data_IF_884552649204
#
_entry.id   IF_884552649204
#
_cell.length_a   1.000
_cell.length_b   1.000
_cell.length_c   1.000
_cell.angle_alpha   90.00
_cell.angle_beta   90.00
_cell.angle_gamma   90.00
#
_symmetry.space_group_name_H-M   'P 1'
#
loop_
_entity.id
_entity.type
_entity.pdbx_description
1 polymer ?
#
# COMPACT_ATOMS: atom_id res chain seq x y z
N UNK A 1 -14.57 -5.21 -6.76
CA UNK A 1 -12.85 -5.95 -6.77
C UNK A 1 -12.16 -7.07 -6.51
N UNK A 2 -13.37 -7.46 -5.51
CA UNK A 2 -12.55 -9.32 -5.58
C UNK A 2 -12.24 -9.86 -6.66
N UNK A 3 -12.61 -9.81 -8.02
CA UNK A 3 -12.73 -10.18 -9.03
C UNK A 3 -11.18 -9.58 -10.02
N UNK A 4 -10.69 -8.79 -9.29
CA UNK A 4 -9.94 -8.52 -9.95
C UNK A 4 -8.18 -9.04 -9.32
N UNK A 5 -8.51 -9.49 -8.11
CA UNK A 5 -7.20 -10.57 -7.84
C UNK A 5 -7.41 -11.46 -8.74
N UNK A 6 -8.85 -12.08 -9.34
CA UNK A 6 -8.42 -13.70 -10.28
C UNK A 6 -7.64 -12.96 -11.86
N UNK A 7 -7.62 -11.88 -12.04
CA UNK A 7 -7.09 -11.42 -12.90
C UNK A 7 -5.90 -11.04 -13.11
N UNK A 8 -4.99 -10.98 -11.85
CA UNK A 8 -3.59 -10.48 -11.29
C UNK A 8 -2.78 -12.19 -11.88
N UNK A 9 -1.41 -11.61 -12.68
CA UNK A 9 -0.70 -12.61 -13.12
C UNK A 9 0.73 -12.83 -12.69
N UNK A 10 1.13 -13.21 -12.05
CA UNK A 10 2.82 -12.36 -11.12
C UNK A 10 3.88 -11.97 -12.74
N UNK A 11 4.61 -11.43 -12.05
CA UNK A 11 5.71 -10.95 -13.48
C UNK A 11 6.85 -10.74 -12.49
N UNK A 12 7.50 -11.88 -13.34
CA UNK A 12 8.97 -11.88 -12.68
C UNK A 12 9.94 -10.64 -12.66
N UNK A 13 11.21 -10.56 -12.52
CA UNK A 13 11.86 -9.38 -12.76
C UNK A 13 11.56 -8.85 -13.96
N UNK A 14 11.25 -7.19 -13.44
CA UNK A 14 10.98 -6.19 -14.83
C UNK A 14 12.48 -5.58 -14.30
N UNK A 15 13.25 -4.71 -15.36
CA UNK A 15 14.04 -3.92 -15.59
C UNK A 15 12.97 -2.41 -15.83
N UNK A 16 13.11 -2.03 -15.06
CA UNK A 16 12.05 -0.36 -15.15
C UNK A 16 13.25 0.31 -15.89
N UNK A 17 12.43 0.60 -17.50
CA UNK A 17 13.15 1.29 -18.44
C UNK A 17 12.50 3.19 -18.37
N UNK A 18 11.24 2.91 -17.71
CA UNK A 18 10.66 3.72 -18.37
C UNK A 18 8.71 3.79 -17.26
N UNK A 19 7.90 4.70 -17.93
CA UNK A 19 6.63 4.05 -17.04
C UNK A 19 6.04 2.91 -17.71
N UNK A 20 5.31 1.87 -16.51
CA UNK A 20 4.90 0.99 -16.93
C UNK A 20 2.76 1.13 -16.96
N UNK A 21 3.02 0.75 -18.01
CA UNK A 21 0.83 1.12 -18.58
C UNK A 21 0.15 -0.56 -17.83
N UNK A 22 -0.78 -0.55 -16.97
CA UNK A 22 -1.30 -1.99 -16.87
C UNK A 22 -2.25 -2.19 -17.67
N UNK A 23 -2.23 -3.50 -18.36
CA UNK A 23 -3.14 -3.49 -19.41
C UNK A 23 -3.73 -5.17 -19.46
N UNK A 24 -4.72 -5.62 -19.96
CA UNK A 24 -4.86 -6.92 -20.13
C UNK A 24 -3.85 -7.51 -21.10
N UNK A 25 -3.34 -7.37 -22.08
CA UNK A 25 -2.38 -7.18 -23.14
C UNK A 25 -0.97 -6.60 -22.99
N UNK A 26 -0.78 -6.25 -21.85
CA UNK A 26 0.39 -5.74 -21.77
C UNK A 26 0.93 -6.50 -20.27
N UNK A 27 2.22 -6.23 -20.26
CA UNK A 27 3.47 -7.32 -19.18
C UNK A 27 2.84 -7.25 -18.01
N UNK A 28 1.94 -5.54 -17.70
CA UNK A 28 1.34 -5.99 -16.15
C UNK A 28 0.32 -5.67 -16.55
N UNK A 29 -0.82 -6.92 -15.48
CA UNK A 29 -2.14 -7.41 -16.12
C UNK A 29 -3.08 -6.30 -14.51
N UNK A 30 -4.18 -6.12 -14.69
CA UNK A 30 -4.88 -5.39 -14.01
C UNK A 30 -5.08 -7.00 -12.74
N UNK A 31 -4.70 -6.23 -11.52
CA UNK A 31 -4.67 -7.65 -10.16
C UNK A 31 -4.16 -6.94 -9.17
N UNK A 32 -4.04 -7.89 -7.80
CA UNK A 32 -3.68 -7.50 -6.80
C UNK A 32 -2.02 -8.07 -6.75
N UNK A 33 -1.16 -7.28 -6.13
CA UNK A 33 0.09 -7.25 -6.45
C UNK A 33 1.05 -7.29 -5.19
N UNK A 34 1.43 -8.09 -4.42
CA UNK A 34 2.67 -7.44 -3.63
C UNK A 34 4.05 -7.21 -4.74
N UNK A 35 4.07 -5.70 -4.90
CA UNK A 35 5.22 -5.30 -5.59
C UNK A 35 6.77 -5.39 -4.38
N UNK A 36 7.49 -6.02 -5.33
CA UNK A 36 8.80 -6.20 -4.63
C UNK A 36 9.80 -5.45 -5.18
N UNK A 37 10.95 -4.78 -4.92
CA UNK A 37 12.02 -3.79 -5.36
C UNK A 37 13.49 -4.87 -4.96
N UNK A 38 13.73 -5.19 -6.60
CA UNK A 38 15.02 -5.75 -6.24
C UNK A 38 16.03 -5.47 -6.53
N UNK A 39 16.26 -4.07 -7.47
CA UNK A 39 17.10 -3.23 -7.36
C UNK A 39 17.14 -1.83 -7.50
N UNK A 40 17.98 -1.11 -6.78
CA UNK A 40 18.02 0.44 -6.55
C UNK A 40 16.79 0.67 -5.22
N UNK A 41 16.72 2.07 -4.91
CA UNK A 41 15.75 2.86 -4.94
C UNK A 41 15.65 4.48 -4.88
N UNK A 42 13.89 4.56 -4.55
CA UNK A 42 13.59 6.12 -4.49
C UNK A 42 11.82 6.10 -4.74
N UNK A 43 11.49 6.63 -5.65
CA UNK A 43 9.87 6.83 -5.67
C UNK A 43 9.36 6.21 -6.63
N UNK A 44 8.07 5.49 -5.93
CA UNK A 44 7.20 5.01 -6.79
C UNK A 44 5.70 6.07 -6.09
N UNK A 45 5.30 6.30 -7.84
CA UNK A 45 4.31 7.11 -8.06
C UNK A 45 3.99 6.58 -8.85
N UNK A 46 2.33 6.75 -9.51
CA UNK A 46 1.70 6.48 -10.89
C UNK A 46 -0.02 7.74 -10.79
N UNK A 47 -0.28 7.46 -11.92
CA UNK A 47 -1.53 8.24 -12.43
C UNK A 47 -2.81 6.94 -12.28
N UNK A 48 -4.24 7.24 -11.40
CA UNK A 48 -4.82 6.25 -12.07
C UNK A 48 -5.61 6.71 -13.12
N UNK A 49 -6.15 5.59 -14.32
CA UNK A 49 -7.18 6.57 -15.37
C UNK A 49 -8.29 6.91 -14.81
N UNK A 50 -9.14 6.12 -14.18
CA UNK A 50 -10.50 6.75 -13.53
C UNK A 50 -11.12 7.01 -12.35
N UNK A 51 -10.10 6.73 -11.36
CA UNK A 51 -9.91 7.21 -10.19
C UNK A 51 -9.46 8.42 -9.38
N UNK A 52 -10.02 9.35 -9.44
CA UNK A 52 -9.06 10.72 -8.73
C UNK A 52 -9.02 10.87 -7.15
N UNK A 53 -9.26 9.80 -6.27
CA UNK A 53 -9.18 9.58 -4.88
C UNK A 53 -8.36 8.64 -4.43
N UNK A 54 -7.48 7.85 -5.32
CA UNK A 54 -6.20 7.29 -5.16
C UNK A 54 -5.18 7.39 -5.48
N UNK A 55 -3.93 7.08 -4.90
CA UNK A 55 -3.40 7.71 -5.59
C UNK A 55 -1.79 6.71 -5.07
N UNK A 56 -0.87 6.33 -5.84
CA UNK A 56 0.16 5.89 -5.70
C UNK A 56 1.66 7.00 -5.30
N UNK A 57 1.98 6.99 -3.83
CA UNK A 57 3.22 7.59 -3.47
C UNK A 57 3.67 7.11 -2.46
N UNK A 58 4.89 6.20 -2.94
CA UNK A 58 5.66 5.51 -1.60
C UNK A 58 7.12 5.83 -2.13
N UNK A 59 7.91 5.92 -0.73
CA UNK A 59 9.54 5.34 -0.80
C UNK A 59 9.70 3.78 -1.20
N UNK A 60 10.15 3.79 -1.70
CA UNK A 60 10.91 2.13 -1.81
C UNK A 60 11.70 2.02 -2.33
N UNK A 61 12.93 0.21 -1.70
CA UNK A 61 13.97 0.33 -2.19
C UNK A 61 14.17 -1.40 -1.79
N UNK A 62 15.60 -1.64 -2.16
CA UNK A 62 15.61 -3.11 -1.93
C UNK A 62 16.15 -3.87 -0.59
N UNK A 63 16.23 -4.29 0.37
CA UNK A 63 15.85 -4.76 1.46
C UNK A 63 17.22 -3.89 2.26
N UNK A 64 18.42 -4.15 1.70
CA UNK A 64 19.24 -3.61 1.83
C UNK A 64 19.56 -1.77 1.82
N UNK A 65 18.75 -0.96 2.02
CA UNK A 65 18.15 0.82 1.22
C UNK A 65 18.60 1.43 2.52
N UNK A 66 17.99 0.59 3.58
CA UNK A 66 18.23 1.21 4.76
C UNK A 66 16.44 1.21 6.03
N UNK A 67 16.05 1.54 6.69
CA UNK A 67 15.32 1.61 7.25
C UNK A 67 14.17 2.20 7.08
N UNK A 68 14.05 3.34 6.28
CA UNK A 68 13.06 4.17 5.58
C UNK A 68 12.67 3.81 4.28
N UNK A 69 13.14 2.68 3.88
CA UNK A 69 12.93 1.98 2.47
C UNK A 69 12.04 0.98 2.39
N UNK A 70 10.66 0.91 2.16
CA UNK A 70 9.78 -0.35 2.39
C UNK A 70 10.41 -1.06 1.00
N UNK A 71 10.77 -2.64 1.09
CA UNK A 71 11.35 -3.30 -0.24
C UNK A 71 10.09 -4.00 -0.70
N UNK A 72 8.79 -3.99 0.18
CA UNK A 72 7.56 -4.48 -0.38
C UNK A 72 6.59 -3.59 0.27
N UNK A 73 5.28 -3.72 -1.00
CA UNK A 73 4.30 -2.70 -0.74
C UNK A 73 2.62 -3.74 -1.55
N UNK A 74 1.86 -3.57 -1.22
CA UNK A 74 0.36 -4.46 -1.71
C UNK A 74 -0.18 -3.02 -2.51
N UNK A 75 0.01 -3.38 -3.88
CA UNK A 75 -0.89 -2.84 -4.54
C UNK A 75 -1.90 -3.30 -5.25
N UNK A 76 -3.28 -2.17 -5.97
CA UNK A 76 -3.85 -2.49 -6.27
C UNK A 76 -4.18 -1.90 -7.88
N UNK A 77 -4.32 -2.57 -8.75
CA UNK A 77 -3.78 -2.19 -10.07
C UNK A 77 -5.06 -2.50 -11.19
N UNK A 78 -5.36 -0.88 -11.78
CA UNK A 78 -6.55 -1.35 -12.68
C UNK A 78 -6.13 -1.03 -14.00
N UNK A 79 -7.22 -1.09 -15.09
CA UNK A 79 -6.80 -1.61 -16.14
C UNK A 79 -6.24 0.17 -16.73
N UNK A 80 -5.07 0.58 -17.08
CA UNK A 80 -4.88 1.89 -17.55
C UNK A 80 -3.85 2.75 -17.14
N UNK A 81 -3.83 1.98 -15.44
CA UNK A 81 -3.05 2.82 -15.00
C UNK A 81 -1.73 2.83 -15.38
N UNK A 82 -0.57 3.73 -14.66
CA UNK A 82 0.51 4.09 -15.31
C UNK A 82 1.39 4.23 -13.89
N UNK A 83 2.47 3.83 -13.84
CA UNK A 83 3.24 3.46 -13.00
C UNK A 83 4.94 4.04 -13.19
N UNK A 84 5.09 4.56 -11.72
CA UNK A 84 6.45 5.72 -12.47
C UNK A 84 6.95 5.50 -11.05
N UNK A 85 8.35 4.75 -11.72
CA UNK A 85 9.80 4.38 -10.99
C UNK A 85 11.16 5.54 -11.34
N UNK A 86 11.70 6.16 -9.75
CA UNK A 86 12.54 7.14 -9.87
C UNK A 86 13.56 6.27 -9.70
N UNK A 87 14.48 6.26 -9.84
CA UNK A 87 15.69 5.43 -9.28
C UNK A 87 15.71 4.15 -8.74
N UNK A 88 14.52 3.38 -9.12
CA UNK A 88 14.62 1.96 -9.03
C UNK A 88 14.65 1.64 -10.20
N UNK A 89 15.75 0.41 -10.02
CA UNK A 89 15.93 0.03 -11.70
C UNK A 89 15.17 -1.61 -11.60
N UNK A 90 14.99 -2.25 -11.19
CA UNK A 90 14.31 -3.56 -10.84
C UNK A 90 12.96 -3.44 -10.26
N UNK A 91 11.69 -4.50 -10.27
CA UNK A 91 10.83 -5.07 -9.42
C UNK A 91 10.70 -6.22 -9.37
N UNK A 92 9.81 -6.54 -8.88
CA UNK A 92 9.18 -8.04 -9.18
C UNK A 92 7.60 -7.93 -8.72
N UNK A 93 6.62 -8.15 -8.94
CA UNK A 93 4.94 -8.50 -8.82
C UNK A 93 5.01 -9.72 -8.93
N UNK A 94 4.01 -9.98 -7.41
CA UNK A 94 3.77 -10.87 -7.13
C UNK A 94 2.51 -10.91 -6.99
N UNK A 95 1.53 -11.98 -7.73
CA UNK A 95 -0.13 -12.08 -7.56
C UNK A 95 -0.25 -12.34 -6.08
N UNK A 96 -1.49 -11.55 -5.87
CA UNK A 96 -2.30 -12.11 -4.46
C UNK A 96 -3.12 -12.95 -4.56
N UNK A 97 -3.65 -14.01 -4.57
CA UNK A 97 -4.62 -14.93 -4.84
C UNK A 97 -5.55 -14.35 -4.66
N UNK A 98 -6.55 -15.21 -5.46
CA UNK A 98 -7.94 -14.49 -5.00
C UNK A 98 -8.67 -14.62 -3.77
N UNK A 99 -8.62 -15.89 -3.07
CA UNK A 99 -9.09 -15.68 -1.89
C UNK A 99 -7.85 -15.78 -0.94
N UNK A 100 -7.73 -14.45 0.03
CA UNK A 100 -6.88 -14.52 1.39
C UNK A 100 -7.93 -14.57 2.44
N UNK A 101 -7.49 -14.95 3.24
CA UNK A 101 -7.29 -14.90 5.39
C UNK A 101 -7.56 -13.06 5.03
N UNK A 102 -8.61 -12.81 5.29
CA UNK A 102 -8.55 -11.15 6.85
C UNK A 102 -8.14 -11.22 7.27
N UNK A 103 -7.08 -9.78 7.75
CA UNK A 103 -6.23 -9.73 8.54
C UNK A 103 -6.46 -8.43 9.07
N UNK A 104 -6.19 -7.96 9.84
CA UNK A 104 -6.27 -6.79 11.53
C UNK A 104 -4.91 -6.42 11.74
N UNK A 105 -3.83 -6.66 10.99
CA UNK A 105 -2.55 -6.50 10.86
C UNK A 105 -1.93 -5.59 9.50
N UNK A 106 -2.15 -4.67 9.05
CA UNK A 106 -1.39 -4.26 7.29
C UNK A 106 -0.35 -3.61 7.55
N UNK A 107 0.16 -4.39 6.75
CA UNK A 107 1.85 -3.60 6.34
C UNK A 107 1.64 -2.38 5.83
N UNK A 108 2.45 -1.64 4.47
CA UNK A 108 2.36 -0.71 4.01
C UNK A 108 1.86 -1.16 2.09
N UNK A 109 0.81 -0.62 1.62
CA UNK A 109 -0.20 -0.67 0.61
C UNK A 109 -1.49 -0.44 0.62
N UNK A 110 -2.18 -0.99 -0.36
CA UNK A 110 -3.36 -1.01 -0.72
C UNK A 110 -4.03 -2.40 -0.45
N UNK A 111 -5.67 -2.01 0.30
CA UNK A 111 -5.98 -3.82 1.06
C UNK A 111 -7.63 -2.92 0.58
N UNK A 112 -8.29 -3.95 0.63
CA UNK A 112 -9.68 -4.26 0.31
C UNK A 112 -10.71 -4.59 1.35
N UNK A 113 -11.71 -3.69 1.90
CA UNK A 113 -12.21 -3.92 2.94
C UNK A 113 -13.28 -4.95 2.72
N UNK A 114 -13.46 -6.78 3.16
CA UNK A 114 -14.47 -7.45 3.32
C UNK A 114 -13.64 -8.31 2.57
N UNK A 115 -12.44 -8.37 2.60
CA UNK A 115 -11.45 -9.00 1.66
C UNK A 115 -10.16 -9.50 2.35
N UNK A 116 -9.42 -8.11 2.38
CA UNK A 116 -7.95 -8.31 2.84
C UNK A 116 -8.05 -7.78 4.66
N UNK A 117 -9.01 -7.14 4.50
CA UNK A 117 -9.83 -6.56 5.92
C UNK A 117 -11.01 -7.25 6.76
N UNK A 118 -11.40 -7.19 7.38
CA UNK A 118 -12.67 -6.92 7.81
C UNK A 118 -13.33 -5.47 7.86
N UNK A 119 -14.92 -5.47 7.67
CA UNK A 119 -15.32 -4.15 7.55
C UNK A 119 -15.79 -4.24 9.72
N UNK A 120 -15.93 -2.91 10.02
CA UNK A 120 -16.00 -2.81 11.16
C UNK A 120 -15.33 -1.05 11.68
N UNK A 121 -15.85 -1.35 12.95
CA UNK A 121 -14.98 0.07 13.45
C UNK A 121 -13.84 -0.38 14.07
N UNK A 122 -12.39 0.09 14.58
CA UNK A 122 -11.40 0.06 14.56
C UNK A 122 -10.97 1.39 15.71
N UNK A 123 -10.32 0.84 16.75
CA UNK A 123 -8.65 1.77 17.12
C UNK A 123 -7.31 1.25 16.60
N UNK A 124 -6.80 2.34 16.14
CA UNK A 124 -5.47 2.00 15.75
C UNK A 124 -4.65 1.85 16.92
N UNK A 125 -3.53 1.20 16.47
CA UNK A 125 -1.88 0.93 17.38
C UNK A 125 -1.21 0.50 16.18
N UNK A 126 0.32 0.50 16.53
CA UNK A 126 1.13 0.11 15.83
C UNK A 126 2.18 -0.88 16.64
N UNK A 127 2.25 -1.88 15.83
CA UNK A 127 3.93 -2.49 16.65
C UNK A 127 5.42 -1.61 16.80
N UNK A 128 5.37 -0.61 15.83
CA UNK A 128 6.18 0.46 15.87
C UNK A 128 6.68 1.24 16.88
N UNK A 129 7.88 1.60 17.76
CA UNK A 129 8.27 2.96 18.31
C UNK A 129 7.97 3.86 17.61
N UNK A 130 6.69 4.95 17.79
CA UNK A 130 7.27 6.36 16.96
C UNK A 130 7.56 7.34 17.91
N UNK A 131 8.28 7.95 17.71
CA UNK A 131 9.34 8.96 18.36
C UNK A 131 8.36 10.17 18.49
N UNK A 132 8.19 10.35 19.99
CA UNK A 132 7.54 11.79 20.43
C UNK A 132 8.44 13.09 19.41
N UNK A 133 9.33 12.95 19.33
CA UNK A 133 9.88 14.28 18.71
C UNK A 133 9.23 15.01 17.62
N UNK A 134 9.03 13.80 16.65
CA UNK A 134 8.34 13.65 15.44
C UNK A 134 6.64 13.57 15.12
N UNK A 135 5.99 14.51 15.79
CA UNK A 135 5.03 14.56 16.34
C UNK A 135 3.93 14.40 14.77
N UNK A 136 4.31 14.17 13.51
CA UNK A 136 4.25 14.56 12.02
C UNK A 136 4.32 13.17 11.69
N UNK A 137 5.35 12.26 11.90
CA UNK A 137 5.74 11.17 11.39
C UNK A 137 5.15 9.72 11.91
N UNK A 138 4.78 8.57 10.98
CA UNK A 138 4.03 7.71 11.75
C UNK A 138 3.07 7.09 10.25
N UNK A 139 1.80 6.66 10.84
CA UNK A 139 1.26 6.01 9.89
C UNK A 139 0.02 7.14 9.24
N UNK A 140 0.01 7.20 8.16
CA UNK A 140 -0.82 8.11 6.75
C UNK A 140 -2.02 7.09 6.29
N UNK A 141 -2.93 6.97 6.67
CA UNK A 141 -4.04 6.04 6.04
C UNK A 141 -5.19 7.35 4.96
N UNK A 142 -5.03 6.87 3.67
CA UNK A 142 -6.59 7.15 2.69
C UNK A 142 -7.31 5.82 2.59
N UNK A 143 -8.70 6.18 3.04
CA UNK A 143 -9.55 4.96 2.78
C UNK A 143 -10.86 6.22 1.64
N UNK A 144 -10.43 5.27 0.38
CA UNK A 144 -11.50 5.32 -0.85
C UNK A 144 -13.06 4.42 -0.64
N UNK A 145 -13.63 5.22 -1.04
CA UNK A 145 -14.67 4.50 -1.19
C UNK A 145 -15.40 4.97 -3.05
N UNK A 146 -15.34 3.38 -3.68
CA UNK A 146 -15.71 3.69 -5.14
C UNK A 146 -17.20 4.22 -5.54
N UNK A 147 -17.88 3.49 -4.73
CA UNK A 147 -20.17 4.08 -4.82
C UNK A 147 -19.63 5.07 -4.56
N UNK A 148 -19.12 5.65 -3.52
CA UNK A 148 -19.48 7.52 -3.49
C UNK A 148 -18.39 8.37 -4.26
N UNK A 149 -17.09 7.79 -4.35
CA UNK A 149 -16.20 8.29 -4.97
C UNK A 149 -15.68 9.97 -4.59
N UNK A 150 -15.75 9.47 -3.17
CA UNK A 150 -14.83 10.01 -2.16
C UNK A 150 -13.50 9.45 -1.58
N UNK A 151 -12.98 10.57 -0.69
CA UNK A 151 -11.79 9.64 -0.04
C UNK A 151 -11.88 10.11 1.50
N UNK A 152 -11.20 9.77 2.53
CA UNK A 152 -10.99 10.40 3.35
C UNK A 152 -9.80 9.66 4.08
N UNK A 153 -8.66 10.97 5.16
CA UNK A 153 -7.62 10.58 5.68
C UNK A 153 -7.27 10.84 7.14
N UNK A 154 -6.73 9.90 7.07
CA UNK A 154 -6.70 9.28 8.76
C UNK A 154 -4.85 9.37 8.96
N UNK A 155 -4.53 10.06 10.18
CA UNK A 155 -3.01 10.34 10.72
C UNK A 155 -2.61 9.65 11.77
N UNK A 156 -2.20 8.49 12.19
CA UNK A 156 -1.73 8.02 13.41
C UNK A 156 -0.36 8.06 13.74
N UNK A 157 0.24 9.14 14.48
CA UNK A 157 1.23 9.77 15.00
C UNK A 157 1.23 9.77 16.56
N UNK A 158 2.82 10.34 16.67
CA UNK A 158 2.87 10.68 18.12
C UNK A 158 2.14 12.00 18.76
N UNK A 159 1.08 13.25 17.38
CA UNK A 159 0.14 14.24 17.76
C UNK A 159 -0.84 13.35 17.70
N UNK A 160 -1.29 12.87 17.39
CA UNK A 160 -2.65 12.15 17.14
C UNK A 160 -2.72 10.62 17.47
N UNK A 161 -2.19 10.00 18.81
CA UNK A 161 -2.37 8.68 19.14
C UNK A 161 -3.55 8.10 19.24
N UNK A 162 -4.92 8.77 19.71
CA UNK A 162 -6.07 8.38 19.87
C UNK A 162 -7.28 8.47 18.62
N UNK A 163 -6.94 7.65 17.62
CA UNK A 163 -7.22 7.71 16.40
C UNK A 163 -8.56 6.33 16.14
N UNK A 164 -9.25 6.40 15.84
CA UNK A 164 -10.52 5.49 15.75
C UNK A 164 -11.18 5.55 14.09
N UNK A 165 -10.90 4.39 13.30
CA UNK A 165 -11.45 4.49 11.89
C UNK A 165 -12.90 3.81 11.71
N UNK A 166 -13.59 3.92 10.87
CA UNK A 166 -14.64 3.08 10.52
C UNK A 166 -14.43 2.70 9.24
N UNK A 167 -14.68 1.20 8.80
CA UNK A 167 -14.28 0.54 7.58
C UNK A 167 -15.60 0.27 6.56
N UNK A 168 -15.85 0.15 5.61
CA UNK A 168 -16.73 -0.08 5.21
C UNK A 168 -16.92 -0.94 4.01
N UNK A 169 -17.72 -2.08 4.12
CA UNK A 169 -17.48 -3.15 2.89
C UNK A 169 -17.02 -2.62 1.31
N UNK A 170 -16.09 -3.11 0.50
CA UNK A 170 -15.84 -2.90 -0.71
C UNK A 170 -15.13 -0.96 -0.84
N UNK A 171 -14.61 -0.80 0.41
CA UNK A 171 -13.53 0.47 0.41
C UNK A 171 -11.89 -0.32 0.41
N UNK A 172 -11.44 0.71 -0.61
CA UNK A 172 -9.68 0.46 -0.42
C UNK A 172 -9.47 1.48 0.82
N UNK A 173 -8.42 0.45 1.73
CA UNK A 173 -7.67 1.47 2.64
C UNK A 173 -5.98 1.46 2.10
N UNK A 174 -5.58 2.43 1.55
CA UNK A 174 -4.08 2.73 1.69
C UNK A 174 -3.45 3.51 2.77
N UNK A 175 -2.37 2.60 3.25
CA UNK A 175 -1.37 2.44 4.32
C UNK A 175 0.20 2.90 4.23
N UNK A 176 0.78 4.27 4.31
CA UNK A 176 2.05 4.13 4.45
C UNK A 176 2.32 4.66 6.12
N UNK A 177 3.77 4.19 6.11
CA UNK A 177 4.63 4.49 7.29
C UNK A 177 5.83 5.56 7.26
N UNK A 178 6.05 6.54 7.67
CA UNK A 178 6.98 7.24 7.67
C UNK A 178 7.44 7.03 8.98
N UNK A 179 8.89 6.13 8.65
CA UNK A 179 9.81 5.68 10.11
C UNK A 179 10.72 6.83 10.31
N UNK A 180 10.39 7.08 11.97
CA UNK A 180 11.53 8.08 12.86
C UNK A 180 11.88 7.01 13.63
N UNK A 181 12.02 6.06 13.33
CA UNK A 181 13.25 5.39 14.18
C UNK A 181 14.26 4.24 12.98
N UNK A 182 15.17 4.60 12.66
CA UNK A 182 15.60 4.16 11.45
C UNK A 182 16.66 3.15 11.69
N UNK A 183 16.26 2.36 13.16
CA UNK A 183 17.32 0.48 13.54
C UNK A 183 16.49 -0.38 13.30
N UNK A 184 14.71 -0.21 12.93
CA UNK A 184 13.97 -1.08 12.86
C UNK A 184 13.48 -0.70 10.95
N UNK A 185 13.92 -1.85 10.10
CA UNK A 185 13.16 -1.56 9.06
C UNK A 185 11.31 -1.30 8.39
N UNK A 186 11.25 -0.45 7.86
CA UNK A 186 9.68 0.03 7.87
C UNK A 186 9.29 -1.31 7.04
N UNK A 187 10.12 -2.18 6.63
CA UNK A 187 9.21 -3.87 6.07
C UNK A 187 8.35 -4.41 7.41
N UNK A 188 8.79 -4.22 8.51
CA UNK A 188 8.28 -4.66 10.02
C UNK A 188 7.03 -4.05 10.14
N UNK A 189 6.70 -3.05 9.88
CA UNK A 189 5.79 -1.69 10.57
C UNK A 189 4.20 -2.79 10.28
N UNK A 190 3.69 -2.79 11.18
CA UNK A 190 2.39 -3.14 10.95
C UNK A 190 1.08 -2.10 11.81
N UNK A 191 0.47 -1.98 10.85
CA UNK A 191 -1.00 -1.10 11.64
C UNK A 191 -1.94 -2.46 11.81
N UNK A 192 -2.04 -1.79 13.15
CA UNK A 192 -3.27 -3.10 14.51
C UNK A 192 -4.51 -2.13 14.25
N UNK A 193 -5.53 -3.17 13.63
CA UNK A 193 -6.75 -2.72 13.89
C UNK A 193 -7.13 -3.89 15.35
N UNK A 194 -7.77 -2.61 15.95
CA UNK A 194 -8.57 -3.48 17.00
C UNK A 194 -9.63 -2.91 17.42
N UNK A 195 -10.43 -3.81 17.22
CA UNK A 195 -12.11 -3.71 16.99
C UNK A 195 -12.91 -2.63 18.16
N UNK A 196 -13.69 -2.01 17.97
CA UNK A 196 -14.48 -0.92 18.84
C UNK A 196 -16.20 -1.40 18.79
#
# INVERSE_FOLDING_TARGET
MNKLAANGQSVDEIYVTGDITVGNDATVKPGIYDLEVTGGRGNFTGTRKDINGLFFNWVLGTPDSGADYASKVRLILFDGDVLSFRNISKIKLNAVPEKVTEATELGIGEYIVGRDVPAGKYKLSTNMEMDPQFANLGWDLDIYNDNEGNSRSQNFNPGNQDVAIELKEGEIISTSFYNSKHDVPTDTAKLILTAV
#
